data_IF_621759506711
#
_entry.id   IF_621759506711
#
_cell.length_a   1.000
_cell.length_b   1.000
_cell.length_c   1.000
_cell.angle_alpha   90.00
_cell.angle_beta   90.00
_cell.angle_gamma   90.00
#
_symmetry.space_group_name_H-M   'P 1'
#
loop_
_entity.id
_entity.type
_entity.pdbx_description
1 polymer ?
#
# COMPACT_ATOMS: atom_id res chain seq x y z
N UNK A 1 15.84 -18.57 -120.80
CA UNK A 1 14.21 -18.62 -120.75
C UNK A 1 14.00 -18.90 -119.40
N UNK A 2 13.44 -18.08 -118.43
CA UNK A 2 12.45 -18.17 -117.56
C UNK A 2 13.65 -18.28 -116.61
N UNK A 3 13.63 -17.08 -115.34
CA UNK A 3 14.16 -17.09 -114.05
C UNK A 3 13.22 -17.35 -113.31
N UNK A 4 13.34 -18.28 -112.35
CA UNK A 4 12.58 -18.23 -111.09
C UNK A 4 13.32 -17.93 -109.81
N UNK A 5 12.75 -16.49 -109.21
CA UNK A 5 13.33 -15.92 -108.55
C UNK A 5 13.05 -17.01 -106.87
N UNK A 6 13.57 -17.09 -105.99
CA UNK A 6 13.56 -18.28 -105.10
C UNK A 6 13.21 -17.00 -104.07
N UNK A 7 12.25 -16.83 -103.23
CA UNK A 7 11.42 -16.27 -102.14
C UNK A 7 11.82 -17.10 -100.56
N UNK A 8 13.00 -16.23 -100.01
CA UNK A 8 13.12 -16.67 -98.94
C UNK A 8 12.64 -15.85 -97.49
N UNK A 9 11.44 -16.74 -96.72
CA UNK A 9 10.69 -15.60 -95.97
C UNK A 9 11.80 -15.86 -94.42
N UNK A 10 12.05 -14.59 -93.75
CA UNK A 10 12.66 -14.45 -92.67
C UNK A 10 11.59 -14.46 -91.60
N UNK A 11 11.34 -15.59 -90.70
CA UNK A 11 10.64 -16.16 -89.66
C UNK A 11 11.64 -16.03 -88.67
N UNK A 12 11.60 -14.89 -87.64
CA UNK A 12 11.39 -15.34 -86.26
C UNK A 12 12.48 -15.42 -85.29
N UNK A 13 12.97 -13.42 -85.11
CA UNK A 13 13.54 -13.74 -83.90
C UNK A 13 13.06 -12.86 -82.46
N UNK A 14 11.89 -12.38 -82.91
CA UNK A 14 10.90 -11.91 -81.85
C UNK A 14 10.17 -12.04 -80.62
N UNK A 15 10.39 -13.80 -80.85
CA UNK A 15 9.38 -14.26 -80.05
C UNK A 15 10.01 -14.82 -78.67
N UNK A 16 11.88 -14.79 -78.33
CA UNK A 16 12.64 -15.58 -77.85
C UNK A 16 12.82 -14.01 -76.41
N UNK A 17 12.46 -13.07 -76.67
CA UNK A 17 13.05 -11.73 -75.84
C UNK A 17 11.81 -11.69 -74.68
N UNK A 18 10.68 -11.79 -75.27
CA UNK A 18 9.53 -11.50 -74.02
C UNK A 18 9.80 -13.18 -72.92
N UNK A 19 9.96 -14.29 -73.62
CA UNK A 19 10.21 -15.32 -72.36
C UNK A 19 11.29 -15.32 -71.52
N UNK A 20 12.39 -14.44 -71.82
CA UNK A 20 13.93 -14.34 -71.14
C UNK A 20 13.33 -13.15 -70.06
N UNK A 21 12.41 -12.31 -70.53
CA UNK A 21 12.13 -11.31 -69.01
C UNK A 21 11.39 -11.63 -68.48
N UNK A 22 10.70 -12.76 -68.94
CA UNK A 22 9.63 -13.46 -67.67
C UNK A 22 10.23 -14.28 -67.15
N UNK A 23 11.37 -15.23 -67.43
CA UNK A 23 12.36 -15.77 -66.84
C UNK A 23 12.77 -15.06 -65.58
N UNK A 24 14.01 -13.82 -66.04
CA UNK A 24 14.79 -12.91 -65.22
C UNK A 24 13.21 -12.55 -63.78
N UNK A 25 12.36 -11.98 -64.91
CA UNK A 25 11.46 -11.17 -63.81
C UNK A 25 10.87 -12.47 -62.28
N UNK A 26 10.75 -13.85 -62.78
CA UNK A 26 10.71 -14.86 -62.16
C UNK A 26 11.50 -15.13 -61.26
N UNK A 27 13.27 -15.15 -61.44
CA UNK A 27 13.71 -15.10 -60.72
C UNK A 27 14.65 -14.39 -59.39
N UNK A 28 13.94 -12.94 -59.96
CA UNK A 28 13.91 -11.85 -59.26
C UNK A 28 13.25 -12.20 -57.98
N UNK A 29 12.04 -12.14 -58.45
CA UNK A 29 10.70 -12.39 -57.41
C UNK A 29 11.23 -13.71 -56.52
N UNK A 30 11.55 -14.69 -56.99
CA UNK A 30 12.29 -15.76 -56.10
C UNK A 30 13.22 -15.53 -55.28
N UNK A 31 13.86 -14.98 -55.08
CA UNK A 31 14.99 -14.34 -55.13
C UNK A 31 14.64 -13.62 -53.85
N UNK A 32 13.95 -12.65 -54.06
CA UNK A 32 13.27 -11.40 -53.39
C UNK A 32 12.58 -12.22 -52.17
N UNK A 33 11.00 -13.23 -52.35
CA UNK A 33 11.10 -14.28 -51.77
C UNK A 33 11.77 -14.91 -50.63
N UNK A 34 12.48 -15.75 -51.07
CA UNK A 34 13.76 -16.35 -50.24
C UNK A 34 14.50 -15.37 -49.33
N UNK A 35 15.17 -14.06 -49.75
CA UNK A 35 15.40 -13.55 -48.73
C UNK A 35 14.91 -12.97 -47.95
N UNK A 36 13.27 -12.53 -48.42
CA UNK A 36 12.28 -11.91 -47.00
C UNK A 36 12.01 -13.62 -46.42
N UNK A 37 11.62 -14.43 -46.42
CA UNK A 37 11.96 -15.68 -45.88
C UNK A 37 13.20 -16.30 -44.58
N UNK A 38 14.11 -15.64 -44.97
CA UNK A 38 15.27 -15.63 -44.57
C UNK A 38 15.22 -14.69 -43.25
N UNK A 39 14.38 -13.56 -43.93
CA UNK A 39 14.81 -12.29 -42.84
C UNK A 39 13.75 -12.24 -41.90
N UNK A 40 12.66 -13.05 -41.97
CA UNK A 40 11.49 -13.50 -41.28
C UNK A 40 12.06 -14.69 -40.34
N UNK A 41 12.64 -15.42 -40.92
CA UNK A 41 13.10 -16.47 -40.00
C UNK A 41 13.80 -16.12 -38.85
N UNK A 42 15.12 -15.57 -39.43
CA UNK A 42 15.75 -14.93 -38.37
C UNK A 42 15.40 -14.18 -37.51
N UNK A 43 14.10 -12.96 -37.62
CA UNK A 43 13.24 -12.80 -36.77
C UNK A 43 12.74 -13.35 -35.93
N UNK A 44 11.94 -15.01 -36.57
CA UNK A 44 11.70 -15.45 -35.56
C UNK A 44 12.38 -16.63 -35.06
N UNK A 45 13.80 -16.44 -34.97
CA UNK A 45 14.30 -17.19 -34.52
C UNK A 45 14.77 -16.29 -32.94
N UNK A 46 14.89 -14.48 -33.15
CA UNK A 46 14.97 -13.93 -31.79
C UNK A 46 13.92 -13.77 -31.34
N UNK A 47 12.30 -14.27 -31.59
CA UNK A 47 11.48 -13.98 -30.87
C UNK A 47 11.07 -15.71 -29.75
N UNK A 48 12.49 -16.49 -30.13
CA UNK A 48 12.33 -17.80 -29.00
C UNK A 48 11.78 -17.29 -27.58
N UNK A 49 10.84 -17.52 -27.40
CA UNK A 49 10.19 -16.97 -25.82
C UNK A 49 11.81 -17.14 -24.94
N UNK A 50 12.30 -16.48 -24.53
CA UNK A 50 13.32 -16.73 -23.59
C UNK A 50 12.41 -17.15 -22.41
N UNK A 51 12.84 -18.08 -21.81
CA UNK A 51 12.02 -18.69 -20.72
C UNK A 51 12.20 -17.27 -19.35
N UNK A 52 10.79 -17.37 -18.24
CA UNK A 52 11.12 -16.86 -17.59
C UNK A 52 10.91 -17.35 -16.63
N UNK A 53 11.79 -16.67 -15.26
CA UNK A 53 11.64 -17.13 -13.69
C UNK A 53 10.51 -16.48 -13.09
N UNK A 54 9.60 -16.50 -11.99
CA UNK A 54 9.19 -15.77 -11.49
C UNK A 54 9.23 -15.68 -10.05
N UNK A 55 9.84 -15.00 -9.59
CA UNK A 55 10.09 -15.17 -7.48
C UNK A 55 9.52 -14.22 -6.78
N UNK A 56 9.12 -14.58 -5.53
CA UNK A 56 8.58 -13.57 -4.54
C UNK A 56 9.42 -13.48 -3.53
N UNK A 57 10.08 -12.22 -3.42
CA UNK A 57 10.77 -11.76 -2.48
C UNK A 57 10.36 -11.18 -1.32
N UNK A 58 10.70 -11.55 -0.30
CA UNK A 58 10.31 -10.83 1.42
C UNK A 58 11.27 -9.70 1.76
N UNK A 59 10.66 -8.58 2.42
CA UNK A 59 11.37 -8.00 3.08
C UNK A 59 10.64 -7.63 4.78
N UNK A 60 11.72 -7.80 6.13
CA UNK A 60 10.89 -7.82 7.39
C UNK A 60 12.10 -7.29 8.14
N UNK A 61 11.52 -6.02 8.51
CA UNK A 61 12.18 -5.19 9.94
C UNK A 61 11.28 -4.49 10.74
N UNK A 62 12.34 -4.48 11.91
CA UNK A 62 11.44 -4.16 13.19
C UNK A 62 11.58 -2.32 13.10
N UNK A 63 11.06 -1.37 13.55
CA UNK A 63 10.99 -0.40 13.28
C UNK A 63 10.16 -0.10 15.44
N UNK A 64 10.28 0.63 16.13
CA UNK A 64 10.22 1.70 17.11
C UNK A 64 9.02 2.64 16.80
N UNK A 65 8.42 2.88 16.79
CA UNK A 65 7.38 4.19 16.75
C UNK A 65 7.84 5.20 17.67
N UNK A 66 7.55 6.39 16.47
CA UNK A 66 8.15 7.64 16.86
C UNK A 66 7.09 8.79 17.32
N UNK A 67 5.83 8.49 17.33
CA UNK A 67 5.15 9.47 18.10
C UNK A 67 3.48 8.71 18.02
N UNK A 68 3.31 9.44 19.24
CA UNK A 68 2.29 8.58 19.96
C UNK A 68 1.09 9.56 20.10
N UNK A 69 -0.49 9.49 20.02
CA UNK A 69 -1.25 10.10 19.86
C UNK A 69 -2.56 9.98 21.27
N UNK A 70 -3.15 10.72 21.89
CA UNK A 70 -4.28 10.25 22.99
C UNK A 70 -4.85 11.24 23.29
N UNK A 71 -6.05 10.33 22.81
CA UNK A 71 -7.58 11.54 23.07
C UNK A 71 -8.01 11.02 25.14
N UNK A 72 -8.35 12.19 25.76
CA UNK A 72 -8.89 11.87 27.31
C UNK A 72 -10.30 12.80 27.09
N UNK A 73 -11.44 12.62 27.57
CA UNK A 73 -12.66 13.14 27.27
C UNK A 73 -13.05 13.07 27.87
N UNK A 74 -13.78 15.01 28.02
CA UNK A 74 -14.26 15.41 29.12
C UNK A 74 -15.78 15.76 29.68
N UNK A 75 -16.81 15.43 30.34
CA UNK A 75 -17.75 15.36 30.41
C UNK A 75 -18.40 16.52 31.15
N UNK A 76 -19.55 16.93 31.16
CA UNK A 76 -20.04 17.80 32.40
C UNK A 76 -21.54 17.73 32.30
N UNK A 77 -22.49 17.53 33.41
CA UNK A 77 -24.02 17.48 33.17
C UNK A 77 -24.54 18.81 33.93
N UNK A 78 -25.57 19.00 33.42
CA UNK A 78 -26.24 20.16 34.47
C UNK A 78 -27.18 20.50 34.29
N UNK A 79 -28.55 21.01 34.85
CA UNK A 79 -29.97 20.79 34.61
C UNK A 79 -30.17 21.85 33.64
N UNK A 80 -29.36 23.00 33.57
CA UNK A 80 -29.16 24.25 32.57
C UNK A 80 -28.01 23.93 31.56
N UNK A 81 -28.48 24.65 30.09
CA UNK A 81 -27.04 24.58 29.40
C UNK A 81 -26.05 25.18 30.27
N UNK A 82 -26.33 26.36 30.66
CA UNK A 82 -24.86 27.23 31.31
C UNK A 82 -23.90 26.25 32.55
N UNK A 83 -25.04 25.22 33.44
CA UNK A 83 -24.47 24.79 34.18
C UNK A 83 -23.52 23.05 33.82
N UNK A 84 -23.71 23.15 32.39
CA UNK A 84 -23.45 21.72 32.49
C UNK A 84 -22.19 22.11 31.13
N UNK A 85 -21.90 23.40 30.88
CA UNK A 85 -20.99 23.91 30.46
C UNK A 85 -19.80 24.42 31.71
N UNK A 86 -20.64 24.82 32.36
CA UNK A 86 -19.64 25.05 33.64
C UNK A 86 -19.12 23.84 34.27
N UNK A 87 -19.81 22.93 34.87
CA UNK A 87 -19.33 21.34 35.21
C UNK A 87 -18.38 21.05 33.95
N UNK A 88 -18.32 21.09 32.81
CA UNK A 88 -17.22 20.65 31.89
C UNK A 88 -16.24 21.50 31.63
N UNK A 89 -16.20 22.92 32.12
CA UNK A 89 -15.20 23.36 32.03
C UNK A 89 -14.35 22.93 33.77
N UNK A 90 -14.75 23.20 34.58
CA UNK A 90 -14.59 22.40 36.04
C UNK A 90 -13.16 21.00 35.31
N UNK A 91 -14.22 20.10 35.10
CA UNK A 91 -13.42 19.20 34.36
C UNK A 91 -12.50 19.10 33.42
N UNK A 92 -12.26 19.81 32.83
CA UNK A 92 -11.45 20.25 31.53
C UNK A 92 -10.59 20.94 32.71
N UNK A 93 -10.40 21.97 33.59
CA UNK A 93 -9.64 22.74 33.96
C UNK A 93 -8.72 21.46 34.77
N UNK A 94 -9.10 20.58 35.27
CA UNK A 94 -8.85 19.20 36.15
C UNK A 94 -7.79 18.30 35.59
N UNK A 95 -8.86 17.99 34.27
CA UNK A 95 -7.45 17.12 32.91
C UNK A 95 -6.22 17.85 32.63
N UNK A 96 -6.26 19.13 32.22
CA UNK A 96 -5.46 20.11 32.27
C UNK A 96 -3.98 20.31 33.18
N UNK A 97 -4.65 20.06 34.29
CA UNK A 97 -4.18 20.28 35.48
C UNK A 97 -3.04 18.68 35.20
N UNK A 98 -3.86 17.72 35.46
CA UNK A 98 -3.35 16.68 35.29
C UNK A 98 -1.65 16.98 34.03
N UNK A 99 -2.32 17.11 33.13
CA UNK A 99 -1.38 16.82 31.60
C UNK A 99 -0.29 17.72 32.29
N UNK A 100 -0.73 18.88 32.34
CA UNK A 100 0.70 20.23 32.80
C UNK A 100 1.33 19.39 34.10
N UNK A 101 1.18 18.81 34.93
CA UNK A 101 1.77 18.26 36.06
C UNK A 101 2.50 16.26 35.38
N UNK A 102 2.34 16.50 34.18
CA UNK A 102 2.63 14.65 33.53
C UNK A 102 3.54 15.58 32.32
N UNK A 103 4.11 16.90 32.48
CA UNK A 103 5.07 17.15 31.75
C UNK A 103 4.54 18.15 29.96
N UNK A 104 3.41 17.42 29.90
CA UNK A 104 2.59 18.23 28.31
C UNK A 104 2.61 19.05 28.27
N UNK A 105 3.25 20.33 27.51
CA UNK A 105 2.68 21.72 27.27
C UNK A 105 1.33 21.65 26.32
N UNK A 106 1.39 23.21 26.35
CA UNK A 106 0.19 23.48 25.99
C UNK A 106 0.03 23.19 24.22
N UNK A 107 1.26 23.04 23.49
CA UNK A 107 1.45 22.77 22.44
C UNK A 107 1.56 21.43 21.57
N UNK A 108 1.59 20.81 22.99
CA UNK A 108 1.33 18.97 22.67
C UNK A 108 0.09 18.41 22.96
N UNK A 109 -0.87 19.81 23.34
CA UNK A 109 -2.45 19.46 23.57
C UNK A 109 -2.95 20.40 22.46
N UNK A 110 -4.41 19.44 21.82
CA UNK A 110 -5.28 20.67 21.22
C UNK A 110 -6.52 20.20 22.29
N UNK A 111 -7.29 21.01 22.28
CA UNK A 111 -9.08 20.90 23.05
C UNK A 111 -10.00 21.15 21.85
N UNK A 112 -10.77 20.64 21.54
CA UNK A 112 -11.83 20.40 20.55
C UNK A 112 -13.04 21.25 21.20
N UNK A 113 -13.76 21.91 20.12
CA UNK A 113 -14.99 22.78 20.56
C UNK A 113 -15.78 22.12 21.29
N UNK A 114 -16.70 22.70 22.01
CA UNK A 114 -17.50 21.91 23.36
C UNK A 114 -18.96 22.00 22.65
N UNK A 115 -19.03 20.80 22.66
CA UNK A 115 -20.46 19.94 22.40
C UNK A 115 -21.86 19.75 23.63
N UNK A 116 -22.32 20.55 23.45
CA UNK A 116 -23.70 20.78 24.44
C UNK A 116 -24.67 20.07 23.67
N UNK A 117 -25.52 19.06 24.28
CA UNK A 117 -26.94 18.13 23.83
C UNK A 117 -27.48 18.09 24.89
N UNK A 118 -28.86 17.68 24.81
CA UNK A 118 -29.93 17.33 25.76
C UNK A 118 -29.56 16.41 26.10
N UNK A 119 -29.52 16.17 27.70
CA UNK A 119 -29.47 14.28 28.44
C UNK A 119 -30.98 14.15 28.55
N UNK A 120 -30.92 12.92 27.74
CA UNK A 120 -32.21 11.71 27.75
C UNK A 120 -31.97 10.80 29.05
N UNK A 121 -32.91 10.95 29.68
CA UNK A 121 -32.65 9.53 30.84
C UNK A 121 -34.31 8.38 29.83
N UNK A 122 -33.70 7.18 30.06
CA UNK A 122 -34.67 6.41 29.73
C UNK A 122 -35.31 5.67 30.70
N UNK A 123 -35.94 5.08 30.90
CA UNK A 123 -36.90 4.15 32.23
C UNK A 123 -37.53 3.75 31.57
N UNK A 124 -37.90 1.96 32.23
CA UNK A 124 -39.50 1.47 32.27
C UNK A 124 -40.48 1.76 33.10
N UNK A 125 -41.27 1.82 31.78
CA UNK A 125 -42.79 2.05 33.03
C UNK A 125 -43.61 0.49 33.74
N UNK A 126 -44.58 1.00 34.43
CA UNK A 126 -45.45 -0.11 35.03
C UNK A 126 -45.90 -1.24 33.99
N UNK A 127 -45.76 -1.10 32.47
CA UNK A 127 -46.45 -2.05 31.73
C UNK A 127 -44.97 -3.07 30.98
N UNK A 128 -43.56 -2.03 31.34
CA UNK A 128 -42.35 -2.80 30.53
C UNK A 128 -42.20 -2.21 29.38
N UNK A 129 -42.37 -1.24 29.05
CA UNK A 129 -42.14 0.19 28.06
C UNK A 129 -40.83 1.18 28.23
N UNK A 130 -40.22 0.94 27.21
CA UNK A 130 -38.95 1.71 27.50
C UNK A 130 -39.70 3.35 26.95
N UNK A 131 -39.72 4.64 27.80
CA UNK A 131 -39.99 5.58 27.97
C UNK A 131 -38.78 6.45 28.35
N UNK A 132 -38.36 7.48 27.52
CA UNK A 132 -37.76 8.82 28.08
C UNK A 132 -38.26 9.79 28.45
N UNK A 133 -37.16 10.42 28.92
CA UNK A 133 -37.29 12.24 29.31
C UNK A 133 -35.96 12.62 29.31
N UNK A 134 -36.33 14.06 29.00
CA UNK A 134 -35.27 15.43 28.99
C UNK A 134 -34.88 15.60 29.92
N UNK A 135 -33.63 15.16 30.88
CA UNK A 135 -33.03 15.63 32.13
C UNK A 135 -31.82 16.51 31.65
N UNK A 136 -31.75 17.68 31.76
CA UNK A 136 -31.05 18.25 31.40
C UNK A 136 -30.22 18.59 30.52
N UNK A 137 -28.78 18.85 30.24
CA UNK A 137 -27.83 18.50 29.33
C UNK A 137 -26.22 18.60 29.85
N UNK A 138 -25.92 17.80 28.87
CA UNK A 138 -24.60 17.14 29.08
C UNK A 138 -23.44 18.13 27.85
N UNK A 139 -22.55 18.32 28.70
CA UNK A 139 -21.48 19.16 27.47
C UNK A 139 -19.87 18.50 27.31
N UNK A 140 -19.57 18.09 26.52
CA UNK A 140 -18.33 17.10 26.24
C UNK A 140 -17.37 18.00 25.56
N UNK A 141 -16.01 17.81 25.76
CA UNK A 141 -14.84 18.39 25.00
C UNK A 141 -13.95 17.08 25.21
N UNK A 142 -13.28 16.86 24.19
CA UNK A 142 -11.68 16.10 23.90
C UNK A 142 -10.36 16.64 24.35
N UNK A 143 -9.68 16.02 24.91
CA UNK A 143 -8.45 16.72 24.51
C UNK A 143 -7.60 15.90 23.71
N UNK A 144 -7.05 16.25 22.42
CA UNK A 144 -6.20 15.21 21.77
C UNK A 144 -4.69 15.64 22.18
N UNK A 145 -3.66 15.05 22.99
CA UNK A 145 -2.39 14.93 23.00
C UNK A 145 -1.86 14.65 21.72
N UNK A 146 -0.17 15.15 21.39
CA UNK A 146 0.28 14.20 20.34
C UNK A 146 1.86 14.62 20.72
N UNK A 147 2.69 13.37 20.95
CA UNK A 147 3.88 13.59 21.27
C UNK A 147 4.89 12.78 20.87
N UNK A 148 6.27 12.79 20.50
CA UNK A 148 7.25 12.12 20.08
C UNK A 148 8.27 11.78 21.68
N UNK A 149 7.66 12.02 22.59
CA UNK A 149 7.78 11.40 24.12
C UNK A 149 7.00 9.88 24.50
N UNK A 150 7.28 9.16 23.85
CA UNK A 150 6.44 7.93 24.33
C UNK A 150 6.56 6.95 25.35
N UNK A 151 7.42 7.33 26.65
CA UNK A 151 8.00 7.34 27.63
C UNK A 151 6.91 7.72 28.67
N UNK A 152 6.85 9.26 28.30
CA UNK A 152 6.01 10.30 29.30
C UNK A 152 4.84 9.95 28.78
N UNK A 153 4.63 9.65 27.76
CA UNK A 153 3.24 9.51 27.50
C UNK A 153 2.57 8.29 28.62
N UNK A 154 3.38 6.96 27.93
CA UNK A 154 3.00 5.40 29.10
C UNK A 154 3.11 5.98 30.34
N UNK A 155 4.15 6.28 31.00
CA UNK A 155 3.55 6.75 32.80
C UNK A 155 2.53 7.85 33.01
N UNK A 156 1.80 8.83 31.70
CA UNK A 156 0.62 9.75 32.23
C UNK A 156 -0.28 8.46 32.15
N UNK A 157 -0.50 7.69 31.00
CA UNK A 157 -1.61 6.58 30.65
C UNK A 157 -1.38 6.14 32.30
N UNK A 158 -0.63 5.54 32.49
CA UNK A 158 -0.56 4.95 34.22
C UNK A 158 -0.97 5.93 35.33
N UNK A 159 -0.35 6.98 35.17
CA UNK A 159 -1.16 8.08 36.19
C UNK A 159 -2.65 8.18 36.57
N UNK A 160 -3.42 8.08 34.69
CA UNK A 160 -4.68 8.72 34.62
C UNK A 160 -5.73 8.08 35.08
N UNK A 161 -5.30 6.92 35.71
CA UNK A 161 -6.13 6.01 36.65
C UNK A 161 -6.77 6.84 37.75
N UNK A 162 -5.94 6.81 38.09
CA UNK A 162 -5.95 8.02 39.82
C UNK A 162 -6.89 9.10 39.45
N UNK A 163 -6.47 10.19 38.60
CA UNK A 163 -7.18 11.25 38.20
C UNK A 163 -9.29 10.44 37.83
N UNK A 164 -9.17 9.85 37.14
CA UNK A 164 -10.53 8.83 36.17
C UNK A 164 -11.60 8.39 37.60
N UNK A 165 -10.44 7.54 38.53
CA UNK A 165 -11.03 7.21 40.03
C UNK A 165 -11.78 8.13 40.56
N UNK A 166 -11.40 9.57 40.48
CA UNK A 166 -11.55 10.56 41.35
C UNK A 166 -12.51 11.62 40.93
N UNK A 167 -12.93 11.70 39.59
CA UNK A 167 -13.69 12.27 38.76
C UNK A 167 -14.29 11.33 37.35
N UNK A 168 -15.48 10.74 37.55
CA UNK A 168 -15.78 9.74 36.28
C UNK A 168 -16.17 10.90 35.27
N UNK A 169 -16.36 12.10 35.21
CA UNK A 169 -16.45 12.89 33.77
C UNK A 169 -15.66 12.75 33.52
N UNK A 170 -14.55 12.26 33.59
CA UNK A 170 -13.09 11.96 32.79
C UNK A 170 -13.01 10.70 32.50
N UNK A 171 -12.94 10.26 31.06
CA UNK A 171 -12.37 9.41 30.51
C UNK A 171 -11.33 9.44 29.52
N UNK A 172 -11.02 8.00 29.39
CA UNK A 172 -9.71 8.45 28.17
C UNK A 172 -9.42 6.80 27.36
N UNK A 173 -9.23 6.68 26.16
CA UNK A 173 -8.62 5.82 25.21
C UNK A 173 -7.77 4.95 25.46
N UNK A 174 -7.52 4.16 24.37
CA UNK A 174 -6.23 3.82 24.38
C UNK A 174 -5.15 4.85 23.34
N UNK A 175 -3.84 4.79 23.88
CA UNK A 175 -3.24 5.64 22.66
C UNK A 175 -2.70 4.66 21.55
N UNK A 176 -2.33 5.67 20.43
CA UNK A 176 -2.32 4.89 18.87
C UNK A 176 -0.82 5.40 19.07
N UNK A 177 0.10 4.70 18.58
CA UNK A 177 1.23 4.90 17.79
C UNK A 177 1.38 4.65 16.31
N UNK A 178 2.91 5.48 16.21
CA UNK A 178 3.18 5.96 14.55
C UNK A 178 4.57 5.98 14.17
N UNK A 179 4.75 5.78 12.95
CA UNK A 179 6.27 5.61 12.44
C UNK A 179 6.03 6.71 11.75
N UNK A 180 7.40 8.01 11.72
CA UNK A 180 7.26 8.99 10.95
C UNK A 180 7.91 8.18 10.07
N UNK A 181 8.21 8.85 8.33
CA UNK A 181 8.66 8.33 7.65
C UNK A 181 8.73 7.06 6.86
N UNK A 182 7.10 6.72 6.43
CA UNK A 182 6.59 5.45 5.94
C UNK A 182 7.58 5.37 4.58
N UNK A 183 7.58 6.16 3.85
CA UNK A 183 8.10 6.39 2.50
C UNK A 183 9.36 5.82 2.56
N UNK A 184 10.34 6.10 3.18
CA UNK A 184 11.30 6.06 3.40
C UNK A 184 11.76 4.81 4.25
N UNK A 185 10.77 4.41 5.09
CA UNK A 185 10.91 2.66 5.01
C UNK A 185 10.46 1.70 4.51
N UNK A 186 9.29 2.18 3.01
CA UNK A 186 8.86 1.26 2.67
C UNK A 186 9.93 1.01 1.10
N UNK A 187 10.94 2.37 1.12
CA UNK A 187 12.12 2.00 0.06
C UNK A 187 12.72 1.07 0.23
N UNK A 188 13.38 1.40 1.46
CA UNK A 188 14.11 0.07 2.04
C UNK A 188 14.01 -1.01 2.03
N UNK A 189 12.30 -1.33 2.71
CA UNK A 189 12.17 -2.88 1.98
C UNK A 189 12.01 -3.23 0.49
N UNK A 190 11.76 -2.44 0.20
CA UNK A 190 11.47 -2.80 -1.93
C UNK A 190 12.87 -3.06 -1.42
N UNK A 191 14.01 -2.15 -1.72
CA UNK A 191 15.39 -2.89 -1.98
C UNK A 191 16.06 -4.14 -1.38
N UNK A 192 15.30 -4.28 0.20
CA UNK A 192 15.55 -5.94 0.86
C UNK A 192 15.19 -6.64 0.14
N UNK A 193 13.15 -6.74 -0.37
CA UNK A 193 12.53 -7.94 -0.61
C UNK A 193 13.19 -7.93 -2.52
N UNK A 194 13.70 -6.93 -3.10
CA UNK A 194 14.34 -7.12 -4.33
C UNK A 194 15.64 -7.90 -4.57
N UNK A 195 16.29 -7.83 -3.15
CA UNK A 195 17.72 -8.30 -3.69
C UNK A 195 17.41 -9.80 -2.67
N UNK A 196 16.27 -10.28 -1.80
CA UNK A 196 15.97 -11.55 -1.64
C UNK A 196 15.16 -12.35 -3.02
N UNK A 197 14.36 -11.48 -3.68
CA UNK A 197 13.87 -11.97 -5.10
C UNK A 197 14.71 -12.57 -5.57
N UNK A 198 16.12 -11.96 -5.91
CA UNK A 198 17.70 -12.03 -6.91
C UNK A 198 18.11 -12.98 -6.19
N UNK A 199 18.49 -13.26 -5.19
CA UNK A 199 18.78 -14.39 -4.36
C UNK A 199 18.23 -15.78 -4.64
N UNK A 200 16.82 -15.82 -4.51
CA UNK A 200 15.70 -16.92 -4.63
C UNK A 200 16.02 -17.58 -6.22
N UNK A 201 16.02 -16.50 -7.12
CA UNK A 201 15.89 -17.01 -8.57
C UNK A 201 16.99 -17.26 -8.93
N UNK A 202 18.68 -17.31 -8.20
CA UNK A 202 19.95 -17.27 -8.52
C UNK A 202 19.85 -19.04 -8.16
N UNK A 203 19.28 -19.01 -6.74
CA UNK A 203 18.88 -20.44 -6.38
C UNK A 203 18.07 -21.43 -7.50
N UNK A 204 17.02 -20.90 -8.02
CA UNK A 204 16.13 -21.73 -8.61
C UNK A 204 16.87 -22.18 -9.76
N UNK A 205 17.43 -21.16 -10.20
CA UNK A 205 18.35 -21.11 -11.96
C UNK A 205 19.59 -22.02 -11.87
N UNK A 206 20.25 -21.79 -10.64
CA UNK A 206 21.41 -22.58 -10.22
C UNK A 206 20.80 -24.41 -10.47
N UNK A 207 19.72 -24.66 -9.65
CA UNK A 207 19.32 -25.75 -9.66
C UNK A 207 18.80 -26.86 -11.01
N UNK A 208 18.15 -25.56 -11.53
CA UNK A 208 17.74 -25.56 -13.17
C UNK A 208 19.28 -25.77 -14.44
N UNK A 209 20.32 -25.54 -13.99
CA UNK A 209 21.27 -25.22 -14.45
C UNK A 209 20.84 -24.53 -15.86
N UNK A 210 20.19 -23.50 -15.49
CA UNK A 210 20.14 -22.13 -16.19
C UNK A 210 21.03 -20.88 -15.67
N UNK A 211 20.66 -19.79 -15.91
CA UNK A 211 21.12 -18.24 -15.75
C UNK A 211 20.08 -17.67 -15.38
N UNK A 212 20.12 -17.06 -14.42
CA UNK A 212 18.88 -15.29 -14.95
C UNK A 212 19.75 -14.74 -15.52
N UNK A 213 18.73 -13.76 -16.03
CA UNK A 213 19.34 -12.74 -17.38
C UNK A 213 18.18 -11.25 -16.61
N UNK A 214 18.14 -10.80 -17.63
CA UNK A 214 17.80 -9.15 -17.27
C UNK A 214 15.78 -9.32 -16.72
N UNK A 215 15.75 -8.33 -15.66
CA UNK A 215 15.01 -8.41 -15.17
C UNK A 215 13.61 -7.89 -16.65
N UNK A 216 12.40 -8.41 -16.43
CA UNK A 216 11.19 -8.46 -17.09
C UNK A 216 10.02 -7.84 -16.48
N UNK A 217 9.61 -8.41 -15.83
CA UNK A 217 8.73 -7.44 -14.62
C UNK A 217 9.34 -6.65 -13.34
N UNK A 218 8.32 -6.48 -12.74
CA UNK A 218 8.66 -6.06 -11.31
C UNK A 218 7.53 -5.21 -10.93
N UNK A 219 6.69 -6.27 -9.39
CA UNK A 219 5.93 -5.72 -8.61
C UNK A 219 5.83 -5.74 -7.40
N UNK A 220 5.21 -4.62 -6.74
CA UNK A 220 5.36 -4.73 -5.14
C UNK A 220 4.04 -5.16 -5.06
N UNK A 221 3.79 -5.73 -3.60
CA UNK A 221 3.24 -6.57 -3.45
C UNK A 221 2.46 -5.31 -2.15
N UNK A 222 1.31 -5.41 -1.33
CA UNK A 222 1.03 -4.82 -0.19
C UNK A 222 1.88 -5.03 0.73
N UNK A 223 1.96 -3.86 1.45
CA UNK A 223 3.10 -3.16 2.53
C UNK A 223 2.13 -2.96 4.20
N UNK A 224 2.66 -4.03 4.87
CA UNK A 224 2.07 -3.85 6.37
C UNK A 224 2.77 -3.24 7.56
N UNK A 225 2.35 -2.94 8.24
CA UNK A 225 2.72 -2.42 9.75
C UNK A 225 1.86 -3.26 10.89
N UNK A 226 2.63 -3.98 11.31
CA UNK A 226 2.31 -5.15 12.67
C UNK A 226 2.65 -5.20 13.57
N UNK A 227 2.22 -5.52 14.72
CA UNK A 227 2.39 -5.67 15.71
C UNK A 227 3.77 -6.79 15.41
N UNK A 228 4.74 -7.04 17.06
CA UNK A 228 6.22 -7.50 16.60
C UNK A 228 5.45 -9.11 16.16
N UNK A 229 4.52 -9.72 17.42
CA UNK A 229 4.11 -10.83 17.41
C UNK A 229 2.51 -10.89 17.31
N UNK A 230 2.20 -10.74 15.06
CA UNK A 230 0.71 -10.86 15.30
C UNK A 230 0.00 -12.20 15.59
N UNK A 231 -1.27 -12.07 16.12
CA UNK A 231 -1.73 -13.37 16.78
C UNK A 231 -1.95 -13.91 15.19
N UNK A 232 -1.89 -15.23 15.26
CA UNK A 232 -2.09 -16.41 13.99
C UNK A 232 -3.11 -15.87 12.56
N UNK A 233 -4.63 -15.18 13.59
CA UNK A 233 -5.71 -15.13 13.53
C UNK A 233 -5.59 -13.89 12.67
N UNK A 234 -4.54 -12.74 12.46
CA UNK A 234 -4.59 -11.52 11.86
C UNK A 234 -4.26 -11.90 10.41
N UNK A 235 -4.34 -12.42 9.67
CA UNK A 235 -4.44 -12.75 8.41
C UNK A 235 -5.24 -12.46 7.15
N UNK A 236 -5.66 -11.04 7.74
CA UNK A 236 -5.81 -10.17 6.69
C UNK A 236 -5.01 -9.75 5.57
N UNK A 237 -5.00 -10.88 4.59
CA UNK A 237 -4.07 -10.84 3.85
C UNK A 237 -4.22 -10.16 2.50
N UNK A 238 -5.20 -9.11 2.18
CA UNK A 238 -5.75 -8.57 1.35
C UNK A 238 -5.67 -6.83 1.23
N UNK A 239 -4.80 -6.33 2.21
CA UNK A 239 -5.29 -5.37 2.08
C UNK A 239 -3.85 -4.37 3.21
N UNK A 240 -3.11 -3.66 2.94
CA UNK A 240 -1.74 -2.89 3.86
C UNK A 240 -2.76 -3.08 5.18
N UNK A 241 -2.08 -3.64 5.64
CA UNK A 241 -2.54 -3.45 7.41
C UNK A 241 -1.49 -2.42 8.20
N UNK A 242 -2.37 -1.27 8.75
CA UNK A 242 -1.56 -0.41 10.06
C UNK A 242 -1.74 -0.63 11.32
N UNK A 243 -0.80 -1.27 12.01
CA UNK A 243 -1.49 -1.33 13.78
C UNK A 243 -0.86 0.06 14.64
N UNK A 244 -1.70 0.20 15.16
CA UNK A 244 -1.45 1.87 16.15
C UNK A 244 -1.40 1.06 17.66
N UNK A 245 -1.37 0.12 18.01
CA UNK A 245 -1.99 -0.28 19.46
C UNK A 245 -0.24 -0.50 20.07
N UNK A 246 0.32 -0.66 19.19
CA UNK A 246 1.98 -1.16 19.83
C UNK A 246 2.98 -0.19 19.34
N UNK A 247 3.91 0.08 20.12
CA UNK A 247 4.84 0.74 20.00
C UNK A 247 6.38 0.41 19.06
N UNK A 248 6.57 -1.10 19.60
CA UNK A 248 7.56 -1.97 18.92
C UNK A 248 6.50 -2.03 17.69
N UNK A 249 7.05 -2.65 16.35
CA UNK A 249 6.27 -2.58 14.60
C UNK A 249 7.32 -3.48 14.49
N UNK A 250 6.51 -4.44 12.94
CA UNK A 250 7.57 -5.30 12.38
C UNK A 250 6.44 -4.77 10.76
N UNK A 251 7.34 -4.07 9.95
CA UNK A 251 7.41 -3.75 8.95
C UNK A 251 7.38 -4.68 7.82
N UNK A 252 6.80 -5.09 7.05
CA UNK A 252 6.52 -5.98 5.94
C UNK A 252 6.50 -6.10 4.53
N UNK A 253 6.87 -6.24 3.65
CA UNK A 253 7.04 -5.94 2.09
C UNK A 253 7.08 -7.16 1.12
N UNK A 254 6.28 -7.79 0.44
CA UNK A 254 6.52 -8.50 -0.52
C UNK A 254 6.59 -7.79 -1.83
N UNK A 255 7.67 -8.45 -2.75
CA UNK A 255 7.81 -7.69 -4.11
C UNK A 255 7.80 -9.13 -5.31
N UNK A 256 7.08 -9.21 -6.13
CA UNK A 256 7.24 -10.23 -6.99
C UNK A 256 7.90 -9.55 -8.60
N UNK A 257 9.20 -10.16 -8.70
CA UNK A 257 9.64 -9.72 -9.85
C UNK A 257 9.93 -11.24 -10.90
N UNK A 258 10.04 -10.78 -11.91
CA UNK A 258 10.24 -12.03 -13.16
C UNK A 258 11.39 -11.76 -14.00
N UNK A 259 12.23 -12.52 -14.18
CA UNK A 259 13.42 -12.54 -14.77
C UNK A 259 13.59 -13.45 -16.22
N UNK A 260 14.27 -12.46 -17.08
CA UNK A 260 14.86 -13.63 -18.51
C UNK A 260 15.10 -14.87 -17.79
N UNK A 261 15.48 -16.03 -18.28
CA UNK A 261 16.97 -17.16 -17.88
C UNK A 261 17.05 -17.13 -19.43
N UNK A 262 18.53 -17.63 -19.08
CA UNK A 262 19.39 -17.67 -20.35
C UNK A 262 20.18 -19.26 -20.07
#
# INVERSE_FOLDING_TARGET
HYNKHSFIPHHGHYMNSKKSYLAIFGIILAVGLMASAFILGNQFKNLRQTGSISVKGLAESHYTSTQGTWVIRVTGWGATYNDAMAANQKNLNEAVRFLKAQGFADENREITELDVSTHTDYYENEKGETKSRDNGFDASRAIRISTKELTKLQKALTNIHQLVANNQDISFGDPNYYLENLEQIKRELISKATQDAHVRAEEFAKTSNVKVGVLKSASQGPFYIQAPNPDADDSSDYTGSYDTSTIEKKARLVVTIEYAIE
#
